data_IF_657910201905
#
_entry.id   IF_657910201905
#
_cell.length_a   1.000
_cell.length_b   1.000
_cell.length_c   1.000
_cell.angle_alpha   90.00
_cell.angle_beta   90.00
_cell.angle_gamma   90.00
#
_symmetry.space_group_name_H-M   'P 1'
#
loop_
_entity.id
_entity.type
_entity.pdbx_description
1 polymer ?
#
# COMPACT_ATOMS: atom_id res chain seq x y z
N UNK A 1 -27.00 30.10 -59.21
CA UNK A 1 -27.33 29.90 -57.62
C UNK A 1 -25.81 29.58 -57.01
N UNK A 2 -25.22 30.57 -56.09
CA UNK A 2 -24.21 30.32 -55.76
C UNK A 2 -24.28 30.01 -54.00
N UNK A 3 -23.88 28.84 -54.03
CA UNK A 3 -23.96 28.32 -52.22
C UNK A 3 -22.91 28.80 -51.69
N UNK A 4 -23.28 29.50 -50.66
CA UNK A 4 -22.54 29.99 -49.95
C UNK A 4 -20.73 29.26 -48.91
N UNK A 5 -20.01 30.25 -48.88
CA UNK A 5 -19.07 29.63 -48.09
C UNK A 5 -19.70 29.52 -46.61
N UNK A 6 -19.33 28.49 -45.93
CA UNK A 6 -19.10 28.25 -44.64
C UNK A 6 -17.61 28.11 -43.87
N UNK A 7 -17.66 28.99 -43.30
CA UNK A 7 -16.47 28.94 -42.10
C UNK A 7 -16.23 28.01 -41.21
N UNK A 8 -15.06 26.96 -41.23
CA UNK A 8 -15.00 25.98 -39.87
C UNK A 8 -14.53 26.89 -39.05
N UNK A 9 -15.24 26.98 -37.97
CA UNK A 9 -14.51 27.86 -36.89
C UNK A 9 -13.46 26.78 -35.70
N UNK A 10 -12.42 27.15 -35.75
CA UNK A 10 -11.76 26.89 -34.58
C UNK A 10 -11.69 25.40 -34.24
N UNK A 11 -11.20 24.27 -34.27
CA UNK A 11 -11.17 23.48 -33.41
C UNK A 11 -10.59 23.33 -31.81
N UNK A 12 -12.02 23.48 -31.26
CA UNK A 12 -11.91 23.59 -29.91
C UNK A 12 -10.67 22.13 -29.19
N UNK A 13 -9.93 22.86 -28.46
CA UNK A 13 -8.95 21.99 -28.24
C UNK A 13 -9.55 20.80 -27.18
N UNK A 14 -8.99 19.65 -27.95
CA UNK A 14 -10.15 18.69 -27.37
C UNK A 14 -8.92 18.72 -26.01
N UNK A 15 -9.23 18.80 -24.66
CA UNK A 15 -8.68 18.30 -23.07
C UNK A 15 -8.11 17.07 -23.74
N UNK A 16 -6.59 17.13 -23.49
CA UNK A 16 -6.34 15.43 -23.45
C UNK A 16 -6.98 14.86 -22.08
N UNK A 17 -7.59 14.03 -22.72
CA UNK A 17 -8.48 12.72 -21.44
C UNK A 17 -7.51 12.57 -20.34
N UNK A 18 -7.98 13.17 -19.68
CA UNK A 18 -7.18 13.06 -18.12
C UNK A 18 -7.46 11.48 -18.01
N UNK A 19 -7.10 10.16 -18.32
CA UNK A 19 -7.05 9.53 -18.47
C UNK A 19 -7.15 8.11 -17.04
N UNK A 20 -8.11 7.95 -16.92
CA UNK A 20 -7.88 7.10 -15.36
C UNK A 20 -7.75 7.31 -13.91
N UNK A 21 -7.90 8.09 -13.54
CA UNK A 21 -7.89 8.27 -12.03
C UNK A 21 -9.39 7.85 -11.68
N UNK A 22 -9.94 6.46 -12.27
CA UNK A 22 -11.14 5.87 -11.56
C UNK A 22 -10.66 5.82 -10.17
N UNK A 23 -11.80 6.95 -9.86
CA UNK A 23 -12.10 7.24 -7.86
C UNK A 23 -12.35 5.55 -7.55
N UNK A 24 -11.40 4.98 -6.85
CA UNK A 24 -11.22 3.74 -6.36
C UNK A 24 -12.29 4.14 -4.86
N UNK A 25 -13.64 3.63 -4.92
CA UNK A 25 -14.74 4.16 -4.16
C UNK A 25 -13.93 3.40 -2.39
N UNK A 26 -14.50 4.81 -1.98
CA UNK A 26 -13.86 4.28 -0.08
C UNK A 26 -14.06 2.13 -0.03
N UNK A 27 -14.57 2.00 -0.41
CA UNK A 27 -15.21 0.67 -0.16
C UNK A 27 -14.29 -0.37 -0.95
N UNK A 28 -13.81 0.11 -2.06
CA UNK A 28 -12.60 -1.09 -2.48
C UNK A 28 -10.94 -0.54 -2.58
N UNK A 29 -11.35 0.60 -1.58
CA UNK A 29 -9.90 1.24 -0.81
C UNK A 29 -9.45 0.65 1.06
N UNK A 30 -10.85 0.32 0.92
CA UNK A 30 -11.46 -0.95 2.46
C UNK A 30 -10.40 -2.01 2.02
N UNK A 31 -10.77 -2.58 1.07
CA UNK A 31 -10.62 -4.15 0.54
C UNK A 31 -9.11 -4.51 0.13
N UNK A 32 -8.69 -3.37 -0.15
CA UNK A 32 -7.22 -3.25 -0.95
C UNK A 32 -6.48 -2.77 0.25
N UNK A 33 -6.49 -2.43 1.17
CA UNK A 33 -6.03 -2.49 2.71
C UNK A 33 -6.19 -3.59 3.29
N UNK A 34 -7.41 -4.48 3.97
CA UNK A 34 -7.07 -5.72 3.80
C UNK A 34 -6.59 -6.97 3.71
N UNK A 35 -6.54 -6.91 1.99
CA UNK A 35 -5.37 -7.69 1.90
C UNK A 35 -3.54 -7.17 1.78
N UNK A 36 -3.83 -5.83 2.05
CA UNK A 36 -2.33 -5.09 2.59
C UNK A 36 -1.55 -5.62 3.63
N UNK A 37 -2.40 -5.54 4.72
CA UNK A 37 -2.47 -6.09 5.92
C UNK A 37 -2.09 -7.13 5.80
N UNK A 38 -3.42 -7.90 5.36
CA UNK A 38 -2.94 -9.52 5.16
C UNK A 38 -1.52 -10.10 5.34
N UNK A 39 -1.01 -9.27 3.99
CA UNK A 39 0.15 -9.53 3.48
C UNK A 39 1.01 -9.05 4.77
N UNK A 40 0.88 -7.91 5.24
CA UNK A 40 1.91 -7.77 6.19
C UNK A 40 2.23 -7.96 7.22
N UNK A 41 0.92 -8.77 8.09
CA UNK A 41 0.79 -9.31 9.02
C UNK A 41 1.33 -11.42 8.71
N UNK A 42 1.53 -11.75 7.69
CA UNK A 42 2.02 -12.59 6.78
C UNK A 42 4.06 -12.83 7.09
N UNK A 43 4.06 -11.60 6.47
CA UNK A 43 5.38 -11.04 6.19
C UNK A 43 5.68 -11.05 7.85
N UNK A 44 5.16 -10.71 8.74
CA UNK A 44 6.15 -10.46 10.36
C UNK A 44 5.88 -11.93 10.63
N UNK A 45 4.66 -12.96 10.26
CA UNK A 45 4.98 -14.01 10.76
C UNK A 45 5.84 -14.95 10.06
N UNK A 46 6.47 -14.31 8.92
CA UNK A 46 7.47 -15.11 8.38
C UNK A 46 8.89 -14.43 8.63
N UNK A 47 9.03 -13.15 9.45
CA UNK A 47 9.97 -12.97 10.11
C UNK A 47 10.45 -13.51 11.44
N UNK A 48 9.67 -13.98 12.33
CA UNK A 48 9.48 -14.63 13.42
C UNK A 48 9.98 -15.85 13.01
N UNK A 49 9.71 -17.15 12.36
CA UNK A 49 9.63 -17.92 12.03
C UNK A 49 11.32 -17.91 11.50
N UNK A 50 11.64 -17.22 11.11
CA UNK A 50 13.15 -16.65 10.56
C UNK A 50 14.11 -16.54 11.78
N UNK A 51 13.67 -15.77 12.55
CA UNK A 51 14.10 -15.70 14.09
C UNK A 51 14.27 -17.40 14.75
N UNK A 52 13.27 -18.17 14.65
CA UNK A 52 13.19 -18.98 15.67
C UNK A 52 14.04 -19.96 15.04
N UNK A 53 14.42 -20.22 13.09
CA UNK A 53 15.28 -20.62 12.51
C UNK A 53 16.60 -20.46 13.01
N UNK A 54 17.01 -18.82 12.91
CA UNK A 54 18.00 -18.48 13.24
C UNK A 54 18.77 -18.58 15.05
N UNK A 55 17.75 -19.16 15.88
CA UNK A 55 18.15 -19.11 17.66
C UNK A 55 18.36 -20.60 17.28
N UNK A 56 17.51 -21.78 16.76
CA UNK A 56 18.16 -23.20 16.34
C UNK A 56 18.82 -23.66 15.95
N UNK A 57 19.37 -22.44 15.09
CA UNK A 57 20.97 -22.56 14.91
C UNK A 57 21.73 -22.38 15.15
N UNK A 58 21.50 -21.36 16.25
CA UNK A 58 22.34 -20.72 17.13
C UNK A 58 22.58 -21.45 18.45
N UNK A 59 21.43 -22.38 19.03
CA UNK A 59 21.72 -23.38 19.86
C UNK A 59 22.24 -24.48 19.36
N UNK A 60 22.42 -25.04 18.15
CA UNK A 60 23.23 -26.20 17.30
C UNK A 60 25.01 -25.47 17.44
N UNK A 61 25.37 -24.29 17.59
CA UNK A 61 26.33 -23.57 17.56
C UNK A 61 26.63 -23.49 16.04
N UNK A 62 25.95 -23.00 14.84
CA UNK A 62 25.83 -23.08 13.32
C UNK A 62 25.25 -21.39 13.33
N UNK A 63 25.27 -20.94 14.03
CA UNK A 63 24.85 -19.23 13.75
C UNK A 63 25.24 -18.34 15.00
N UNK A 64 25.26 -16.99 15.03
CA UNK A 64 26.14 -16.28 15.74
C UNK A 64 24.67 -15.39 16.79
N UNK A 65 24.92 -14.70 18.04
CA UNK A 65 24.13 -14.55 18.72
C UNK A 65 23.37 -13.09 18.46
N UNK A 66 24.60 -12.70 17.48
CA UNK A 66 24.25 -10.96 16.57
C UNK A 66 23.14 -11.12 15.80
N UNK A 67 23.01 -12.88 14.98
CA UNK A 67 22.37 -12.85 13.97
C UNK A 67 20.63 -12.87 14.23
N UNK A 68 20.72 -13.87 15.82
CA UNK A 68 19.53 -13.75 16.29
C UNK A 68 18.80 -12.26 16.76
N UNK A 69 19.58 -11.56 17.29
CA UNK A 69 19.74 -10.38 17.51
C UNK A 69 19.10 -9.36 16.38
N UNK A 70 19.59 -9.41 14.84
CA UNK A 70 19.54 -8.45 13.75
C UNK A 70 17.99 -8.88 13.35
N UNK A 71 18.16 -10.44 13.13
CA UNK A 71 16.68 -10.72 12.68
C UNK A 71 15.36 -10.38 13.58
N UNK A 72 15.54 -10.54 15.33
CA UNK A 72 14.98 -9.94 16.15
C UNK A 72 14.43 -8.55 16.14
N UNK A 73 15.48 -7.91 15.92
CA UNK A 73 15.03 -6.41 15.78
C UNK A 73 14.27 -5.72 14.46
N UNK A 74 14.62 -6.74 13.38
CA UNK A 74 14.10 -6.67 12.20
C UNK A 74 12.52 -7.02 11.96
N UNK A 75 12.32 -8.25 12.84
CA UNK A 75 10.90 -8.55 12.86
C UNK A 75 10.05 -7.41 14.39
N UNK A 76 10.62 -6.94 14.88
CA UNK A 76 9.73 -6.03 15.72
C UNK A 76 10.05 -4.51 15.04
N UNK A 77 10.76 -4.22 14.08
CA UNK A 77 10.54 -2.91 13.38
C UNK A 77 9.59 -2.80 12.34
N UNK A 78 9.19 -4.14 11.62
CA UNK A 78 8.68 -4.50 10.77
C UNK A 78 7.10 -4.40 11.26
N UNK A 79 6.82 -4.92 12.62
CA UNK A 79 5.47 -5.02 13.30
C UNK A 79 5.12 -3.41 13.86
N UNK A 80 6.23 -2.65 13.98
CA UNK A 80 6.02 -1.20 14.28
C UNK A 80 5.58 -0.20 13.07
N UNK A 81 6.32 -0.61 11.55
CA UNK A 81 6.20 -0.16 10.46
C UNK A 81 4.63 -0.43 10.40
N UNK A 82 3.92 -2.19 10.53
CA UNK A 82 2.62 -2.35 9.95
C UNK A 82 1.77 -1.57 11.18
N UNK A 83 1.81 -1.40 12.26
CA UNK A 83 1.21 -0.60 12.87
C UNK A 83 0.53 0.94 12.42
N UNK A 84 2.07 1.74 12.34
CA UNK A 84 1.70 3.06 11.82
C UNK A 84 1.02 3.05 10.50
N UNK A 85 1.24 1.93 9.68
CA UNK A 85 0.57 2.09 7.96
C UNK A 85 -0.76 1.71 8.60
N UNK A 86 -1.14 0.70 9.30
CA UNK A 86 -2.77 0.35 9.93
C UNK A 86 -3.19 1.69 10.52
N UNK A 87 -2.64 2.55 11.16
CA UNK A 87 -3.08 3.70 11.63
C UNK A 87 -3.33 4.30 10.40
N UNK A 88 -2.53 5.30 9.80
CA UNK A 88 -2.17 6.07 8.97
C UNK A 88 -3.97 5.57 7.87
N UNK A 89 -3.76 4.41 7.36
CA UNK A 89 -4.89 3.80 6.55
C UNK A 89 -6.46 4.29 7.21
N UNK A 90 -6.50 3.55 8.42
CA UNK A 90 -7.80 3.84 9.49
C UNK A 90 -7.80 5.87 9.75
N UNK A 91 -6.72 6.43 9.68
CA UNK A 91 -7.48 8.22 9.63
C UNK A 91 -7.36 8.50 8.15
N UNK A 92 -7.31 7.99 6.97
CA UNK A 92 -7.58 8.29 5.54
C UNK A 92 -8.74 7.61 5.46
N UNK A 93 -9.53 6.38 5.70
CA UNK A 93 -10.38 6.33 5.98
C UNK A 93 -11.90 6.86 6.68
N UNK A 94 -11.68 7.56 7.71
CA UNK A 94 -12.34 8.67 8.39
C UNK A 94 -12.43 9.83 7.95
N UNK A 95 -11.08 10.67 7.20
CA UNK A 95 -10.85 12.13 6.49
C UNK A 95 -11.93 11.27 4.91
N UNK A 96 -12.00 10.68 4.46
CA UNK A 96 -12.60 10.49 2.54
C UNK A 96 -14.36 10.24 3.75
N UNK A 97 -14.61 9.96 4.57
CA UNK A 97 -16.01 10.02 4.88
C UNK A 97 -16.37 11.37 5.50
N UNK A 98 -15.24 11.76 5.84
CA UNK A 98 -15.60 13.51 6.26
C UNK A 98 -15.51 14.47 5.22
N UNK A 99 -14.95 14.16 4.41
CA UNK A 99 -15.12 14.36 3.03
C UNK A 99 -16.42 14.51 2.07
N UNK A 100 -17.31 13.63 2.23
CA UNK A 100 -18.79 12.84 1.53
C UNK A 100 -19.60 13.43 2.28
N UNK A 101 -19.40 13.81 3.32
CA UNK A 101 -20.86 14.29 4.22
C UNK A 101 -21.20 15.63 4.09
#
# INVERSE_FOLDING_TARGET
MIQKTTFNPLTTIQSTQNSAMKDKTPAEMTQTFGDFLQNALNSVQNQEKNVQVVTDKYMVGQADISQVMIASSQAELSLQLTSQVRNKVVEAYQEIMRMQM
#
